data_IF_518353467464
#
_entry.id   IF_518353467464
#
_cell.length_a   1.000
_cell.length_b   1.000
_cell.length_c   1.000
_cell.angle_alpha   90.00
_cell.angle_beta   90.00
_cell.angle_gamma   90.00
#
_symmetry.space_group_name_H-M   'P 1'
#
loop_
_entity.id
_entity.type
_entity.pdbx_description
1 polymer ?
#
# COMPACT_ATOMS: atom_id res chain seq x y z
N UNK A 1 16.81 -10.82 -14.28
CA UNK A 1 16.07 -9.35 -14.89
C UNK A 1 16.86 -8.10 -14.25
N UNK A 2 16.15 -6.98 -14.97
CA UNK A 2 17.02 -5.84 -14.13
C UNK A 2 15.42 -5.31 -13.24
N UNK A 3 15.81 -4.58 -12.21
CA UNK A 3 14.85 -4.12 -11.13
C UNK A 3 14.70 -2.96 -11.70
N UNK A 4 13.05 -2.60 -11.76
CA UNK A 4 12.54 -1.52 -12.43
C UNK A 4 12.69 -0.36 -11.83
N UNK A 5 12.71 -0.15 -10.28
CA UNK A 5 13.40 1.24 -9.70
C UNK A 5 14.35 1.69 -9.86
N UNK A 6 15.61 1.04 -9.76
CA UNK A 6 16.95 1.55 -10.08
C UNK A 6 17.59 1.18 -11.20
N UNK A 7 17.57 0.26 -11.66
CA UNK A 7 17.89 -0.84 -13.19
C UNK A 7 18.92 -1.80 -12.74
N UNK A 8 19.34 -1.90 -11.22
CA UNK A 8 20.52 -3.05 -11.41
C UNK A 8 19.77 -4.21 -11.39
N UNK A 9 20.76 -5.51 -11.83
CA UNK A 9 20.70 -6.65 -12.41
C UNK A 9 20.65 -7.68 -11.28
N UNK A 10 19.36 -7.61 -10.90
CA UNK A 10 18.49 -9.15 -9.95
C UNK A 10 18.15 -10.30 -10.72
N UNK A 11 17.95 -11.23 -9.25
CA UNK A 11 17.26 -12.56 -9.88
C UNK A 11 16.37 -12.58 -10.52
N UNK A 12 15.55 -13.30 -11.37
CA UNK A 12 14.07 -13.48 -11.98
C UNK A 12 12.77 -13.60 -11.39
N UNK A 13 13.30 -14.23 -10.13
CA UNK A 13 11.97 -14.07 -8.93
C UNK A 13 12.28 -13.26 -7.59
N UNK A 14 13.98 -12.20 -7.44
CA UNK A 14 13.55 -11.46 -6.23
C UNK A 14 12.35 -11.15 -6.12
N UNK A 15 12.31 -10.78 -5.13
CA UNK A 15 11.34 -10.29 -4.13
C UNK A 15 11.69 -9.00 -3.88
N UNK A 16 12.69 -8.59 -3.76
CA UNK A 16 13.40 -7.47 -3.95
C UNK A 16 14.63 -7.04 -4.54
N UNK A 17 14.72 -5.85 -4.78
CA UNK A 17 16.29 -5.49 -5.23
C UNK A 17 17.17 -5.37 -4.62
N UNK A 18 18.49 -5.91 -4.57
CA UNK A 18 19.80 -6.04 -3.97
C UNK A 18 20.48 -4.44 -3.88
N UNK A 19 19.76 -3.55 -4.87
CA UNK A 19 20.55 -2.51 -5.39
C UNK A 19 19.76 -1.50 -4.75
N UNK A 20 18.90 -1.41 -4.75
CA UNK A 20 18.40 -0.33 -4.61
C UNK A 20 16.58 -0.49 -3.32
N UNK A 21 16.35 -1.67 -2.84
CA UNK A 21 15.40 -2.12 -1.93
C UNK A 21 13.87 -2.02 -2.15
N UNK A 22 13.99 -2.06 -3.49
CA UNK A 22 12.24 -1.56 -4.03
C UNK A 22 12.01 -3.30 -4.57
N UNK A 23 10.35 -3.97 -3.21
CA UNK A 23 9.88 -4.65 -4.19
C UNK A 23 9.43 -4.69 -5.12
N UNK A 24 9.59 -5.97 -5.80
CA UNK A 24 9.32 -6.62 -7.06
C UNK A 24 8.28 -7.33 -6.88
N UNK A 25 7.33 -6.57 -7.39
CA UNK A 25 5.90 -7.45 -7.43
C UNK A 25 5.59 -8.48 -8.51
N UNK A 26 4.97 -9.16 -8.47
CA UNK A 26 4.30 -10.78 -9.54
C UNK A 26 3.73 -9.67 -10.07
N UNK A 27 3.30 -8.45 -10.23
CA UNK A 27 2.92 -8.03 -11.67
C UNK A 27 3.80 -7.10 -12.08
N UNK A 28 4.65 -6.33 -11.55
CA UNK A 28 5.64 -6.09 -12.05
C UNK A 28 6.80 -6.65 -13.42
N UNK A 29 6.83 -8.38 -12.45
CA UNK A 29 7.50 -9.25 -13.25
C UNK A 29 6.66 -9.71 -14.42
N UNK A 30 5.16 -9.80 -14.37
CA UNK A 30 4.26 -10.36 -15.24
C UNK A 30 4.33 -8.98 -16.75
N UNK A 31 4.06 -7.93 -16.20
CA UNK A 31 3.78 -6.59 -17.36
C UNK A 31 5.85 -6.66 -17.79
N UNK A 32 6.43 -7.38 -17.09
CA UNK A 32 7.95 -7.50 -18.28
C UNK A 32 7.87 -8.45 -19.03
N UNK A 33 7.38 -10.07 -18.10
CA UNK A 33 7.14 -10.83 -19.06
C UNK A 33 6.55 -10.76 -20.11
N UNK A 34 4.90 -9.91 -20.38
CA UNK A 34 4.24 -9.43 -21.70
C UNK A 34 5.36 -8.20 -22.42
N UNK A 35 5.71 -7.63 -21.76
CA UNK A 35 6.89 -6.66 -22.98
C UNK A 35 7.56 -7.68 -23.35
N UNK A 36 8.27 -8.56 -22.58
CA UNK A 36 9.20 -9.35 -23.61
C UNK A 36 8.79 -10.07 -24.81
N UNK A 37 7.38 -10.56 -24.40
CA UNK A 37 6.83 -11.46 -24.97
C UNK A 37 6.18 -10.59 -26.60
N UNK A 38 5.85 -9.24 -26.16
CA UNK A 38 5.38 -8.43 -27.54
C UNK A 38 6.38 -7.83 -28.31
N UNK A 39 7.99 -8.24 -28.10
CA UNK A 39 8.60 -8.09 -29.09
C UNK A 39 8.99 -6.33 -30.10
N UNK A 40 9.54 -6.45 -30.26
CA UNK A 40 10.16 -4.82 -31.33
C UNK A 40 8.87 -4.56 -31.69
N UNK A 41 8.58 -3.63 -31.62
CA UNK A 41 7.24 -3.51 -32.24
C UNK A 41 7.53 -3.15 -33.92
N UNK A 42 9.19 -2.60 -34.34
CA UNK A 42 9.32 -2.24 -35.94
C UNK A 42 9.47 -3.78 -36.93
N UNK A 43 10.14 -4.54 -35.67
CA UNK A 43 10.75 -5.93 -36.19
C UNK A 43 10.04 -7.04 -36.12
N UNK A 44 9.45 -7.36 -34.84
CA UNK A 44 8.86 -8.62 -34.41
C UNK A 44 10.00 -9.08 -33.82
N UNK A 45 11.35 -8.88 -33.42
CA UNK A 45 12.17 -9.51 -32.45
C UNK A 45 11.73 -9.44 -31.27
N UNK A 46 12.06 -10.64 -30.45
CA UNK A 46 12.20 -10.73 -29.36
C UNK A 46 13.50 -10.66 -28.47
N UNK A 47 14.59 -10.34 -29.34
CA UNK A 47 15.50 -9.38 -29.07
C UNK A 47 15.95 -8.22 -28.44
N UNK A 48 14.93 -8.17 -27.42
CA UNK A 48 14.97 -6.63 -26.82
C UNK A 48 15.70 -6.76 -25.72
N UNK A 49 15.74 -5.07 -25.10
CA UNK A 49 16.49 -5.26 -23.94
C UNK A 49 15.35 -3.53 -23.14
N UNK A 50 15.42 -3.75 -22.07
CA UNK A 50 14.57 -2.23 -21.56
C UNK A 50 15.65 -1.81 -20.64
N UNK A 51 15.75 -0.83 -20.82
CA UNK A 51 16.95 0.38 -19.74
C UNK A 51 15.90 1.68 -19.46
N UNK A 52 16.08 2.01 -18.01
CA UNK A 52 15.38 2.85 -17.59
C UNK A 52 16.80 4.29 -17.69
N UNK A 53 15.95 5.05 -18.85
CA UNK A 53 16.28 6.47 -18.94
C UNK A 53 15.78 7.62 -17.93
N UNK A 54 16.88 8.40 -16.57
CA UNK A 54 15.91 9.82 -16.33
C UNK A 54 15.59 10.48 -17.71
N UNK A 55 13.67 10.45 -17.08
CA UNK A 55 14.06 12.06 -18.10
C UNK A 55 13.45 13.24 -17.62
N UNK A 56 13.89 13.07 -16.52
CA UNK A 56 14.06 14.88 -15.79
C UNK A 56 13.49 14.26 -14.21
N UNK A 57 13.47 15.67 -13.39
CA UNK A 57 12.98 15.89 -12.31
C UNK A 57 12.05 17.08 -11.99
N UNK A 58 10.89 16.50 -11.45
CA UNK A 58 9.64 17.80 -11.11
C UNK A 58 10.55 18.16 -9.36
N UNK A 59 10.65 19.28 -9.32
CA UNK A 59 11.07 19.59 -8.14
C UNK A 59 9.59 20.56 -7.56
N UNK A 60 9.19 19.51 -5.92
CA UNK A 60 7.98 19.90 -5.48
C UNK A 60 8.40 20.92 -4.04
N UNK A 61 7.03 21.79 -3.80
CA UNK A 61 7.69 21.95 -2.73
C UNK A 61 7.93 20.95 -1.10
N UNK A 62 8.25 19.76 -1.75
CA UNK A 62 8.16 18.60 -0.44
C UNK A 62 9.44 18.00 -1.07
N UNK A 63 10.15 18.30 -2.05
CA UNK A 63 11.22 17.84 -2.60
C UNK A 63 11.26 17.74 -4.24
N UNK A 64 12.73 16.82 -4.55
CA UNK A 64 12.46 16.54 -6.19
C UNK A 64 12.51 14.85 -6.14
N UNK A 65 11.16 14.64 -7.06
CA UNK A 65 10.87 13.68 -7.85
C UNK A 65 11.81 13.30 -9.37
N UNK A 66 12.69 12.02 -9.39
CA UNK A 66 13.42 11.76 -10.44
C UNK A 66 12.00 11.26 -11.32
N UNK A 67 11.84 11.83 -12.50
CA UNK A 67 10.51 11.10 -13.81
C UNK A 67 11.77 10.11 -14.54
N UNK A 68 11.34 8.67 -14.42
CA UNK A 68 12.43 8.00 -14.82
C UNK A 68 11.39 7.10 -16.18
N UNK A 69 11.74 6.85 -17.50
CA UNK A 69 11.13 6.31 -18.28
C UNK A 69 11.96 4.87 -18.65
N UNK A 70 10.70 3.43 -18.99
CA UNK A 70 11.28 2.92 -19.70
C UNK A 70 11.63 2.72 -21.30
N UNK A 71 12.78 2.54 -21.74
CA UNK A 71 13.50 2.41 -23.04
C UNK A 71 13.52 0.89 -23.34
N UNK A 72 12.84 0.58 -24.54
CA UNK A 72 13.13 -0.75 -25.38
C UNK A 72 13.46 -0.21 -26.10
N UNK A 73 14.74 -1.40 -26.42
CA UNK A 73 15.77 -1.32 -27.43
C UNK A 73 15.83 -3.02 -27.94
N UNK A 74 15.37 -2.86 -29.65
CA UNK A 74 16.09 -4.21 -30.47
C UNK A 74 17.54 -4.15 -30.56
N UNK A 75 18.08 -5.50 -29.75
CA UNK A 75 19.13 -5.64 -30.53
C UNK A 75 19.51 -6.13 -31.87
N UNK A 76 18.58 -6.60 -32.99
CA UNK A 76 18.27 -7.13 -34.07
C UNK A 76 18.38 -5.44 -35.37
N UNK A 77 17.46 -4.51 -34.90
CA UNK A 77 17.40 -3.43 -35.66
C UNK A 77 17.63 -2.21 -34.95
N UNK A 78 17.62 -2.19 -34.01
CA UNK A 78 18.17 -0.62 -33.38
C UNK A 78 16.94 -0.26 -32.87
N UNK A 79 16.23 -0.60 -32.86
CA UNK A 79 14.76 0.23 -32.73
C UNK A 79 14.38 0.69 -31.19
N UNK A 80 14.41 1.95 -31.33
CA UNK A 80 13.75 2.33 -29.67
C UNK A 80 12.43 2.63 -29.28
N UNK A 81 12.31 2.66 -28.49
CA UNK A 81 10.60 3.11 -27.85
C UNK A 81 10.23 3.37 -26.67
N UNK A 82 9.82 4.05 -25.79
CA UNK A 82 9.15 4.30 -25.03
C UNK A 82 7.86 3.56 -24.41
N UNK A 83 7.92 2.63 -23.25
CA UNK A 83 6.99 1.89 -22.79
C UNK A 83 5.81 2.44 -21.96
N UNK A 84 6.17 4.31 -21.72
CA UNK A 84 5.39 5.01 -21.06
C UNK A 84 3.99 5.34 -22.26
N UNK A 85 3.04 4.78 -22.24
CA UNK A 85 2.21 5.54 -23.32
C UNK A 85 0.72 4.58 -22.33
N UNK A 86 -0.17 5.47 -21.39
CA UNK A 86 -1.04 5.20 -21.46
C UNK A 86 -1.88 4.72 -19.72
N UNK A 87 -1.71 5.48 -19.10
CA UNK A 87 -2.43 5.84 -18.00
C UNK A 87 -2.59 6.91 -17.40
N UNK A 88 -3.15 7.77 -18.04
CA UNK A 88 -3.95 8.65 -17.66
C UNK A 88 -5.43 8.27 -17.60
N UNK A 89 -5.76 8.19 -15.94
CA UNK A 89 -7.30 7.11 -15.79
C UNK A 89 -7.84 7.92 -16.63
N UNK A 90 -8.32 7.86 -17.90
CA UNK A 90 -9.64 8.28 -18.61
C UNK A 90 -10.75 8.19 -17.63
N UNK A 91 -11.35 9.45 -16.78
CA UNK A 91 -12.33 9.56 -16.02
C UNK A 91 -13.52 9.34 -16.84
N UNK A 92 -13.80 8.05 -16.57
CA UNK A 92 -15.37 7.16 -17.22
C UNK A 92 -16.57 8.19 -15.91
N UNK A 93 -16.49 9.04 -16.27
CA UNK A 93 -17.80 10.03 -15.55
C UNK A 93 -18.92 9.46 -15.49
N UNK A 94 -18.72 8.56 -14.12
CA UNK A 94 -20.30 8.38 -13.94
C UNK A 94 -21.36 9.10 -13.86
N UNK A 95 -21.56 10.23 -14.63
CA UNK A 95 -22.68 11.28 -14.58
C UNK A 95 -23.46 10.68 -14.85
N UNK A 96 -23.90 9.60 -15.56
CA UNK A 96 -25.19 8.61 -15.95
C UNK A 96 -25.79 7.78 -14.71
N UNK A 97 -25.08 7.81 -13.59
CA UNK A 97 -25.57 7.04 -12.29
C UNK A 97 -25.94 8.07 -11.44
N UNK A 98 -25.72 9.26 -11.75
CA UNK A 98 -25.93 10.91 -10.99
C UNK A 98 -27.56 11.11 -11.74
N UNK A 99 -27.60 10.90 -12.75
CA UNK A 99 -28.81 11.37 -13.83
C UNK A 99 -29.72 10.92 -13.34
N UNK A 100 -29.46 9.29 -13.30
CA UNK A 100 -30.57 8.10 -12.88
C UNK A 100 -31.28 8.47 -11.63
N UNK A 101 -30.15 8.77 -10.42
CA UNK A 101 -30.40 9.01 -9.12
C UNK A 101 -31.53 10.52 -9.68
N UNK A 102 -30.94 11.59 -10.21
CA UNK A 102 -32.11 12.38 -9.81
C UNK A 102 -33.36 12.18 -11.04
N UNK A 103 -33.25 11.09 -11.54
CA UNK A 103 -34.72 11.16 -12.16
C UNK A 103 -35.30 9.74 -11.58
N UNK A 104 -34.74 9.20 -11.11
CA UNK A 104 -35.81 8.54 -10.27
C UNK A 104 -36.56 9.30 -8.77
N UNK A 105 -36.03 10.17 -8.18
CA UNK A 105 -35.86 11.00 -6.73
C UNK A 105 -36.69 12.24 -7.22
N UNK A 106 -36.61 12.76 -8.55
CA UNK A 106 -37.73 13.91 -9.06
C UNK A 106 -39.10 13.42 -9.10
N UNK A 107 -39.52 12.53 -9.30
CA UNK A 107 -41.18 11.86 -9.85
C UNK A 107 -41.73 11.83 -8.58
N UNK A 108 -40.93 11.67 -7.46
CA UNK A 108 -41.70 11.09 -6.51
C UNK A 108 -41.99 12.47 -4.95
N UNK A 109 -41.82 13.25 -4.87
CA UNK A 109 -42.02 14.60 -4.35
C UNK A 109 -43.30 14.82 -5.14
N UNK A 110 -43.04 14.98 -6.28
CA UNK A 110 -44.06 15.97 -7.19
C UNK A 110 -45.74 14.98 -7.15
N UNK A 111 -45.19 13.25 -7.27
CA UNK A 111 -46.46 12.71 -6.99
C UNK A 111 -47.14 12.54 -5.13
N UNK A 112 -45.82 12.76 -4.54
CA UNK A 112 -46.26 12.98 -3.01
C UNK A 112 -47.39 14.24 -3.17
N UNK A 113 -46.96 15.62 -3.39
CA UNK A 113 -47.83 16.38 -3.25
C UNK A 113 -48.96 16.49 -4.15
N UNK A 114 -49.16 15.80 -5.10
CA UNK A 114 -50.11 15.51 -5.78
C UNK A 114 -51.11 14.57 -4.80
N UNK A 115 -50.70 13.54 -4.64
CA UNK A 115 -51.48 12.51 -3.52
C UNK A 115 -52.50 13.31 -2.02
N UNK A 116 -51.54 14.32 -1.73
CA UNK A 116 -51.93 15.20 -0.75
C UNK A 116 -53.06 16.34 -1.25
N UNK A 117 -53.00 16.31 -2.36
CA UNK A 117 -54.33 17.60 -2.70
C UNK A 117 -55.76 16.79 -2.44
N UNK A 118 -56.44 17.02 -1.48
CA UNK A 118 -58.32 16.28 -0.94
C UNK A 118 -59.15 16.56 -1.76
N UNK A 119 -59.21 17.69 -2.97
CA UNK A 119 -60.17 18.49 -3.63
C UNK A 119 -60.13 17.90 -5.03
N UNK A 120 -59.91 16.16 -5.59
CA UNK A 120 -59.96 15.85 -6.69
C UNK A 120 -60.52 14.80 -6.31
N UNK A 121 -61.24 14.19 -7.08
CA UNK A 121 -62.20 12.74 -7.23
C UNK A 121 -60.85 11.96 -7.41
N UNK A 122 -60.91 10.78 -6.49
CA UNK A 122 -59.86 9.72 -6.85
C UNK A 122 -58.85 9.47 -7.88
N UNK A 123 -60.33 8.76 -8.93
CA UNK A 123 -60.20 8.43 -10.17
C UNK A 123 -59.33 8.91 -11.18
N UNK A 124 -60.10 10.05 -10.89
CA UNK A 124 -58.80 11.16 -11.85
C UNK A 124 -57.62 11.51 -11.26
N UNK A 125 -57.22 11.72 -9.93
CA UNK A 125 -56.12 11.39 -9.41
C UNK A 125 -55.15 10.77 -9.98
N UNK A 126 -55.51 9.37 -10.17
CA UNK A 126 -54.65 8.19 -10.13
C UNK A 126 -54.82 8.28 -11.48
N UNK A 127 -55.46 8.69 -12.84
CA UNK A 127 -55.35 8.58 -14.10
C UNK A 127 -54.29 9.84 -14.33
N UNK A 128 -54.34 10.70 -14.02
CA UNK A 128 -53.13 11.68 -14.20
C UNK A 128 -51.75 11.16 -13.83
N UNK A 129 -52.11 10.45 -12.60
CA UNK A 129 -50.30 10.01 -12.34
C UNK A 129 -50.02 8.70 -13.05
N UNK A 130 -51.04 8.20 -13.71
CA UNK A 130 -50.45 6.70 -14.60
C UNK A 130 -50.07 7.19 -15.75
N UNK A 131 -51.09 8.58 -16.52
CA UNK A 131 -50.33 9.27 -17.46
C UNK A 131 -49.33 9.51 -17.57
N UNK A 132 -49.04 10.57 -16.32
CA UNK A 132 -47.57 10.93 -16.45
C UNK A 132 -46.20 10.04 -16.40
N UNK A 133 -46.61 8.30 -15.32
CA UNK A 133 -45.54 8.14 -15.29
C UNK A 133 -45.05 7.37 -16.83
N UNK A 134 -46.29 6.95 -18.03
CA UNK A 134 -46.10 6.50 -19.10
C UNK A 134 -45.70 6.99 -19.82
N UNK A 135 -45.78 8.68 -19.90
CA UNK A 135 -45.00 9.36 -20.97
C UNK A 135 -43.65 9.55 -20.64
N UNK A 136 -43.79 9.74 -18.94
CA UNK A 136 -41.68 9.46 -18.71
C UNK A 136 -40.93 7.72 -18.88
N UNK A 137 -41.86 7.08 -18.85
CA UNK A 137 -41.30 5.86 -19.42
C UNK A 137 -40.94 5.53 -21.05
N UNK A 138 -41.91 6.35 -21.80
CA UNK A 138 -41.36 6.52 -23.47
C UNK A 138 -40.43 7.56 -23.68
N UNK A 139 -40.10 8.79 -22.67
CA UNK A 139 -39.43 9.59 -22.94
C UNK A 139 -37.81 8.50 -22.57
N UNK A 140 -37.48 7.89 -21.79
CA UNK A 140 -36.61 6.99 -20.62
C UNK A 140 -35.67 5.69 -21.81
N UNK A 141 -37.02 5.87 -22.96
CA UNK A 141 -36.70 4.27 -23.63
C UNK A 141 -36.34 4.89 -25.19
N UNK A 142 -36.02 6.20 -25.61
CA UNK A 142 -35.95 6.56 -26.58
C UNK A 142 -34.11 7.49 -26.81
N UNK A 143 -33.51 7.00 -26.13
CA UNK A 143 -32.10 6.47 -26.44
C UNK A 143 -31.31 5.98 -27.11
N UNK A 144 -30.77 6.17 -28.33
CA UNK A 144 -30.60 5.57 -29.31
C UNK A 144 -29.10 5.24 -29.46
N UNK A 145 -28.96 4.64 -30.00
CA UNK A 145 -28.00 4.18 -31.14
C UNK A 145 -26.40 3.49 -30.69
N UNK A 146 -25.92 1.93 -30.68
CA UNK A 146 -25.35 1.39 -32.18
C UNK A 146 -23.92 0.38 -31.50
N UNK A 147 -24.32 -0.74 -32.13
CA UNK A 147 -23.85 -2.02 -32.00
C UNK A 147 -22.01 -1.86 -32.14
N UNK A 148 -21.38 -2.93 -31.85
CA UNK A 148 -20.68 -4.51 -32.22
C UNK A 148 -20.25 -5.13 -31.21
N UNK A 149 -20.55 -6.50 -31.72
CA UNK A 149 -20.05 -7.97 -31.31
C UNK A 149 -19.03 -8.33 -31.45
N UNK A 150 -18.41 -9.64 -30.44
CA UNK A 150 -17.67 -10.53 -30.92
C UNK A 150 -16.66 -10.94 -29.92
N UNK A 151 -17.07 -12.20 -29.23
CA UNK A 151 -16.95 -13.31 -29.78
C UNK A 151 -15.92 -14.17 -28.61
N UNK A 152 -15.95 -14.67 -27.45
CA UNK A 152 -15.95 -16.35 -27.30
C UNK A 152 -14.79 -16.45 -27.32
N UNK A 153 -14.04 -17.82 -26.28
CA UNK A 153 -13.09 -18.59 -26.66
C UNK A 153 -12.98 -19.50 -25.21
N UNK A 154 -14.10 -20.51 -25.00
CA UNK A 154 -13.67 -21.44 -23.67
C UNK A 154 -12.98 -22.43 -23.60
N UNK A 155 -11.91 -22.80 -22.90
CA UNK A 155 -11.49 -24.09 -22.40
C UNK A 155 -11.47 -24.81 -20.95
N UNK A 156 -12.08 -25.70 -21.20
CA UNK A 156 -12.28 -26.87 -19.46
C UNK A 156 -11.02 -27.07 -19.53
N UNK A 157 -11.30 -27.30 -17.50
CA UNK A 157 -10.29 -28.19 -16.89
C UNK A 157 -9.24 -29.30 -17.45
N UNK A 158 -8.37 -29.63 -16.76
CA UNK A 158 -8.12 -30.82 -15.99
C UNK A 158 -6.89 -30.61 -15.22
N UNK A 159 -7.75 -31.10 -13.81
CA UNK A 159 -7.08 -31.33 -12.89
C UNK A 159 -6.18 -33.09 -13.17
N UNK A 160 -4.69 -32.90 -12.80
CA UNK A 160 -4.35 -34.42 -12.13
C UNK A 160 -3.47 -34.23 -11.12
N UNK A 161 -3.50 -34.56 -10.09
CA UNK A 161 -2.89 -34.83 -8.72
C UNK A 161 -1.94 -36.10 -9.30
N UNK A 162 -0.36 -35.79 -9.24
CA UNK A 162 0.27 -37.19 -8.67
C UNK A 162 0.92 -36.91 -7.80
N UNK A 163 0.85 -37.89 -6.87
CA UNK A 163 2.33 -37.58 -5.81
C UNK A 163 3.46 -38.41 -6.15
N UNK A 164 4.59 -38.32 -5.83
CA UNK A 164 5.75 -39.48 -5.80
C UNK A 164 6.66 -39.05 -4.72
N UNK A 165 6.83 -39.60 -3.30
CA UNK A 165 7.84 -39.40 -2.63
C UNK A 165 8.88 -40.40 -3.14
N UNK A 166 10.19 -39.82 -3.30
CA UNK A 166 11.69 -40.80 -2.78
C UNK A 166 12.44 -40.12 -1.91
N UNK A 167 12.22 -40.47 -0.49
CA UNK A 167 13.92 -40.48 0.34
C UNK A 167 15.14 -40.07 -0.20
N UNK A 168 15.95 -38.44 0.82
CA UNK A 168 16.88 -39.28 1.41
C UNK A 168 16.78 -39.13 2.52
N UNK A 169 17.96 -39.79 3.56
CA UNK A 169 18.52 -39.93 4.72
C UNK A 169 19.09 -38.69 5.08
N UNK A 170 19.34 -38.92 6.48
CA UNK A 170 20.48 -38.44 7.68
C UNK A 170 19.97 -37.49 8.60
N UNK A 171 19.85 -38.01 9.49
CA UNK A 171 19.97 -38.00 10.79
C UNK A 171 19.21 -36.38 11.80
N UNK A 172 18.40 -36.74 12.35
CA UNK A 172 18.07 -36.17 13.49
C UNK A 172 18.73 -36.39 14.74
N UNK A 173 19.93 -35.68 15.31
CA UNK A 173 20.12 -35.61 16.94
C UNK A 173 19.43 -34.76 17.51
N UNK A 174 18.83 -35.24 18.33
CA UNK A 174 17.69 -34.48 19.63
C UNK A 174 18.82 -35.11 20.61
N UNK A 175 19.36 -33.69 21.26
CA UNK A 175 19.98 -33.72 22.52
C UNK A 175 19.18 -32.52 23.73
N UNK A 176 18.16 -32.77 24.38
CA UNK A 176 17.90 -31.72 25.37
C UNK A 176 18.51 -31.22 26.32
N UNK A 177 18.29 -30.18 26.48
CA UNK A 177 18.47 -29.34 28.17
C UNK A 177 20.35 -29.27 28.89
N UNK A 178 20.97 -27.87 28.91
CA UNK A 178 21.18 -27.46 30.11
C UNK A 178 21.61 -26.00 29.91
N UNK A 179 20.58 -25.40 30.82
CA UNK A 179 20.86 -24.08 31.68
C UNK A 179 22.57 -24.12 31.58
N UNK A 180 23.06 -22.74 31.49
CA UNK A 180 24.32 -21.75 32.20
C UNK A 180 23.65 -20.65 31.86
N UNK A 181 24.05 -20.02 33.05
CA UNK A 181 24.06 -18.14 33.15
C UNK A 181 25.34 -18.14 32.56
N UNK A 182 25.54 -17.51 31.39
CA UNK A 182 26.68 -16.46 30.66
C UNK A 182 26.09 -14.78 30.97
N UNK A 183 27.14 -14.75 31.62
CA UNK A 183 27.41 -13.56 31.63
C UNK A 183 27.61 -12.76 30.62
N UNK A 184 26.83 -12.56 29.70
CA UNK A 184 26.88 -11.27 28.77
C UNK A 184 28.07 -10.13 28.38
N UNK A 185 29.17 -10.26 28.25
CA UNK A 185 30.23 -9.16 27.74
C UNK A 185 29.77 -8.09 26.51
N UNK A 186 29.08 -7.27 26.87
CA UNK A 186 28.44 -6.19 26.18
C UNK A 186 29.63 -5.88 24.95
N UNK A 187 29.49 -6.68 23.79
CA UNK A 187 30.17 -6.13 22.68
C UNK A 187 28.97 -4.91 22.47
N UNK A 188 29.48 -3.35 22.19
CA UNK A 188 28.70 -2.78 21.64
C UNK A 188 28.64 -3.00 20.19
N UNK A 189 27.60 -3.59 20.20
CA UNK A 189 27.52 -3.70 18.50
C UNK A 189 26.86 -2.28 17.77
N UNK A 190 27.30 -1.78 16.89
CA UNK A 190 27.21 -0.42 16.69
C UNK A 190 26.46 -0.79 15.16
N UNK A 191 25.39 0.16 15.06
CA UNK A 191 24.09 -0.40 14.07
C UNK A 191 24.11 1.32 13.47
N UNK A 192 24.07 2.26 13.91
CA UNK A 192 24.10 3.90 13.67
C UNK A 192 25.25 4.13 13.98
N UNK A 193 25.35 5.50 13.28
CA UNK A 193 26.87 6.55 13.71
C UNK A 193 26.34 7.58 14.57
N UNK A 194 24.98 7.48 14.53
CA UNK A 194 24.66 8.69 15.62
C UNK A 194 24.26 7.55 17.05
N UNK A 195 24.34 8.09 17.78
CA UNK A 195 24.35 7.35 19.42
C UNK A 195 23.09 7.24 19.74
N UNK A 196 22.02 8.46 19.58
CA UNK A 196 20.56 8.34 19.94
C UNK A 196 19.46 7.37 19.14
N UNK A 197 19.85 6.93 17.70
CA UNK A 197 19.67 6.27 16.80
C UNK A 197 20.13 4.25 17.11
N UNK A 198 21.03 4.06 17.75
CA UNK A 198 22.05 3.02 17.81
C UNK A 198 21.41 2.85 19.60
N UNK A 199 20.79 3.40 20.59
CA UNK A 199 20.40 2.91 21.76
C UNK A 199 19.25 2.85 21.10
N UNK A 200 18.53 3.52 20.60
CA UNK A 200 17.12 2.63 19.72
C UNK A 200 17.17 1.34 19.33
N UNK A 201 17.81 1.27 18.63
CA UNK A 201 18.08 -0.02 17.72
C UNK A 201 18.48 -1.29 18.92
N UNK A 202 19.19 -0.95 19.62
CA UNK A 202 19.56 -2.00 20.42
C UNK A 202 18.73 -2.17 21.96
N UNK A 203 18.20 -1.33 22.31
CA UNK A 203 17.50 -1.80 23.05
C UNK A 203 15.55 -2.10 22.66
N UNK A 204 15.53 -1.68 21.53
CA UNK A 204 14.16 -2.02 20.47
C UNK A 204 14.75 -3.74 20.82
N UNK A 205 16.04 -4.38 20.03
CA UNK A 205 16.11 -5.77 19.35
C UNK A 205 15.90 -6.59 20.94
N UNK A 206 16.68 -6.07 22.15
CA UNK A 206 16.21 -6.22 23.40
C UNK A 206 14.90 -6.60 23.69
N UNK A 207 14.23 -5.85 24.02
CA UNK A 207 12.56 -5.83 23.83
C UNK A 207 11.89 -6.72 23.48
N UNK A 208 12.02 -6.90 22.13
CA UNK A 208 11.60 -7.37 20.85
C UNK A 208 11.66 -8.80 20.96
N UNK A 209 12.75 -9.25 21.27
CA UNK A 209 13.56 -10.33 21.31
C UNK A 209 13.92 -10.66 19.50
N UNK A 210 13.95 -9.69 18.36
CA UNK A 210 14.91 -9.96 17.33
C UNK A 210 14.95 -8.64 16.81
N UNK A 211 15.79 -9.72 15.90
CA UNK A 211 16.93 -8.44 15.09
C UNK A 211 16.08 -7.42 14.20
N UNK A 212 16.52 -6.06 14.26
CA UNK A 212 16.32 -5.05 12.89
C UNK A 212 16.88 -5.88 12.01
N UNK A 213 16.73 -5.40 10.34
CA UNK A 213 17.38 -6.12 9.02
C UNK A 213 17.36 -4.90 8.29
N UNK A 214 18.26 -4.80 7.68
CA UNK A 214 18.51 -3.80 6.56
C UNK A 214 18.93 -2.65 6.78
N UNK A 215 19.54 -2.44 8.10
CA UNK A 215 19.84 -0.74 8.60
C UNK A 215 20.39 -0.10 7.99
N UNK A 216 20.06 1.10 7.17
CA UNK A 216 21.02 1.95 6.66
C UNK A 216 20.57 3.27 6.85
N UNK A 217 21.81 4.27 6.42
CA UNK A 217 21.69 5.40 6.62
C UNK A 217 20.65 6.53 5.82
N UNK A 218 19.86 7.55 6.38
CA UNK A 218 19.12 8.49 5.16
C UNK A 218 19.61 9.30 4.74
N UNK A 219 19.12 10.17 4.53
CA UNK A 219 19.60 11.29 3.69
C UNK A 219 20.29 12.42 4.31
N UNK A 220 20.22 12.57 5.65
CA UNK A 220 21.07 13.21 7.12
C UNK A 220 21.55 12.35 7.67
N UNK A 221 22.42 13.24 8.57
CA UNK A 221 23.14 12.01 10.08
C UNK A 221 22.58 11.62 10.69
N UNK A 222 21.34 11.88 10.81
CA UNK A 222 20.60 11.78 11.99
C UNK A 222 19.14 10.37 11.94
N UNK A 223 19.07 10.30 10.52
CA UNK A 223 18.02 9.27 9.79
C UNK A 223 18.22 8.13 9.43
N UNK A 224 18.01 6.98 10.03
CA UNK A 224 18.08 5.75 9.56
C UNK A 224 17.03 4.72 9.17
N UNK A 225 16.74 3.77 8.62
CA UNK A 225 15.79 2.67 8.10
C UNK A 225 16.52 1.74 8.53
N UNK A 226 15.48 0.84 8.84
CA UNK A 226 14.95 -0.11 9.19
C UNK A 226 14.06 -1.35 8.99
N UNK A 227 14.36 -2.90 8.69
CA UNK A 227 12.86 -3.74 9.14
C UNK A 227 13.10 -4.20 10.51
N UNK A 228 11.66 -4.16 11.04
CA UNK A 228 11.31 -4.65 12.11
C UNK A 228 10.38 -5.38 11.80
N UNK A 229 10.17 -6.75 12.04
CA UNK A 229 8.92 -7.94 11.86
C UNK A 229 8.44 -7.75 10.02
N UNK A 230 8.89 -7.34 9.20
CA UNK A 230 8.07 -7.01 8.10
C UNK A 230 7.94 -5.39 7.78
N UNK A 231 7.91 -4.99 8.86
CA UNK A 231 7.38 -3.13 8.52
C UNK A 231 8.92 -2.47 8.20
N UNK A 232 8.76 -1.85 7.31
CA UNK A 232 10.03 -0.98 7.04
C UNK A 232 9.57 0.41 7.85
N UNK A 233 10.85 0.92 8.86
CA UNK A 233 10.39 2.08 9.55
C UNK A 233 11.79 2.82 8.91
N UNK A 234 11.32 4.14 9.33
CA UNK A 234 12.33 5.70 9.67
C UNK A 234 12.46 5.68 10.83
N UNK A 235 13.50 5.80 10.94
CA UNK A 235 13.75 6.20 12.55
C UNK A 235 14.54 7.84 12.22
N UNK A 236 14.28 8.83 13.58
CA UNK A 236 14.57 10.29 13.02
C UNK A 236 15.36 10.55 14.68
N UNK A 237 16.34 11.04 14.69
CA UNK A 237 17.11 11.52 16.31
C UNK A 237 16.85 13.28 15.30
N UNK A 238 15.79 14.00 16.02
CA UNK A 238 15.67 15.00 15.99
C UNK A 238 15.65 16.22 17.52
N UNK A 239 16.13 15.25 18.66
CA UNK A 239 16.24 15.90 19.98
C UNK A 239 16.94 17.32 19.95
N UNK A 240 17.97 17.27 18.98
CA UNK A 240 18.90 18.91 19.46
C UNK A 240 18.35 19.61 18.12
N UNK A 241 17.34 19.40 17.43
CA UNK A 241 16.30 19.98 16.30
C UNK A 241 14.99 20.57 16.49
N UNK A 242 14.15 21.34 15.79
CA UNK A 242 13.30 21.86 15.83
C UNK A 242 12.05 21.15 16.40
N UNK A 243 12.35 19.79 16.11
CA UNK A 243 11.13 19.16 16.46
C UNK A 243 11.40 18.84 18.58
N UNK A 244 12.71 18.74 18.89
CA UNK A 244 12.73 18.20 20.00
C UNK A 244 12.44 17.00 20.45
N UNK A 245 12.59 15.80 19.62
CA UNK A 245 11.83 14.50 19.62
C UNK A 245 12.81 13.85 18.57
N UNK A 246 12.69 11.93 19.31
CA UNK A 246 12.92 11.14 18.98
C UNK A 246 11.85 10.24 17.84
N UNK A 247 11.60 10.36 16.83
CA UNK A 247 10.59 10.14 15.94
C UNK A 247 10.99 8.50 15.04
N UNK A 248 9.95 7.71 14.87
CA UNK A 248 9.77 6.88 14.38
C UNK A 248 8.67 6.54 13.24
N UNK A 249 8.79 6.39 11.95
CA UNK A 249 7.48 6.33 10.95
C UNK A 249 7.57 5.21 10.67
N UNK A 250 6.09 4.44 9.88
CA UNK A 250 6.37 3.50 9.41
C UNK A 250 4.98 3.20 8.48
N UNK A 251 4.94 3.07 7.15
CA UNK A 251 3.49 2.74 6.31
C UNK A 251 3.45 0.90 6.20
N UNK A 252 2.03 1.11 5.97
CA UNK A 252 1.75 -0.83 6.13
C UNK A 252 0.34 -0.64 5.17
N UNK A 253 0.40 -1.39 4.10
CA UNK A 253 -0.76 -1.66 2.94
C UNK A 253 -0.44 -2.99 3.22
N UNK A 254 -0.26 -4.12 3.44
CA UNK A 254 -0.27 -5.28 2.89
C UNK A 254 -0.13 -6.32 4.31
N UNK A 255 0.41 -5.62 5.11
CA UNK A 255 0.50 -6.70 6.69
C UNK A 255 -0.20 -6.79 7.45
N UNK A 256 0.18 -7.85 8.28
CA UNK A 256 -1.38 -7.98 9.07
C UNK A 256 -1.31 -6.84 10.17
N UNK A 257 -2.41 -7.32 10.95
CA UNK A 257 -2.84 -6.38 12.43
C UNK A 257 -1.80 -6.74 13.27
N UNK A 258 -1.32 -7.88 13.43
CA UNK A 258 -0.49 -8.91 14.50
C UNK A 258 1.32 -8.02 14.12
N UNK A 259 1.39 -8.16 12.61
CA UNK A 259 3.04 -7.39 12.37
C UNK A 259 2.50 -6.23 12.48
N UNK A 260 1.85 -5.02 11.81
CA UNK A 260 1.30 -3.85 12.37
C UNK A 260 1.68 -2.81 13.93
N UNK A 261 1.22 -3.77 14.53
CA UNK A 261 0.91 -4.05 16.03
C UNK A 261 1.62 -4.73 17.12
N UNK A 262 2.49 -5.57 16.77
CA UNK A 262 4.09 -6.04 17.30
C UNK A 262 4.99 -4.80 17.20
N UNK A 263 5.03 -4.88 16.05
CA UNK A 263 5.98 -3.20 15.92
C UNK A 263 5.84 -1.99 16.27
N UNK A 264 4.53 -1.81 16.29
CA UNK A 264 4.18 -0.72 17.43
C UNK A 264 4.14 -0.47 19.08
N UNK A 265 3.73 -2.04 19.11
CA UNK A 265 4.58 -2.00 20.85
C UNK A 265 5.68 -2.33 20.96
N UNK A 266 6.68 -2.52 20.42
CA UNK A 266 8.00 -2.86 20.66
C UNK A 266 8.20 -1.67 20.44
N UNK A 267 8.04 -0.46 19.89
CA UNK A 267 8.10 0.78 19.47
C UNK A 267 7.87 1.48 21.25
N UNK A 268 7.03 1.82 21.22
CA UNK A 268 5.89 2.55 22.50
C UNK A 268 7.23 1.80 23.74
N UNK A 269 7.16 0.49 23.67
CA UNK A 269 7.86 -0.11 25.32
C UNK A 269 9.36 0.03 25.23
N UNK A 270 10.25 0.30 23.80
CA UNK A 270 11.58 0.60 24.03
C UNK A 270 11.36 2.42 24.15
N UNK A 271 10.11 2.79 23.68
CA UNK A 271 10.28 4.30 23.83
C UNK A 271 9.66 4.53 25.57
N UNK A 272 9.29 3.89 26.77
CA UNK A 272 9.07 3.89 27.88
C UNK A 272 7.71 4.32 28.13
N UNK A 273 6.78 3.54 27.07
CA UNK A 273 5.19 3.19 27.29
C UNK A 273 5.18 1.62 28.55
N UNK A 274 4.23 1.80 28.92
CA UNK A 274 3.37 0.78 29.76
C UNK A 274 2.73 -0.12 28.99
N UNK A 275 2.35 -1.11 29.38
CA UNK A 275 1.64 -2.39 28.66
C UNK A 275 -0.14 -1.75 28.52
N UNK A 276 -0.23 -1.13 30.28
CA UNK A 276 -1.59 -0.54 30.02
C UNK A 276 -1.95 0.42 29.05
N UNK A 277 -0.83 1.47 28.84
CA UNK A 277 -0.81 2.43 27.82
C UNK A 277 -1.00 2.07 26.35
N UNK A 278 -0.04 0.89 26.31
CA UNK A 278 -0.41 0.56 24.59
C UNK A 278 -1.42 -0.28 24.41
N UNK A 279 -1.82 -0.85 24.87
CA UNK A 279 -3.29 -1.55 24.78
C UNK A 279 -4.23 -0.73 24.22
N UNK A 280 -4.62 0.79 24.81
CA UNK A 280 -5.25 2.14 25.49
C UNK A 280 -5.20 2.41 24.12
N UNK A 281 -3.80 2.38 23.70
CA UNK A 281 -3.23 3.37 22.28
C UNK A 281 -4.17 2.73 21.48
N UNK A 282 -3.70 1.25 21.26
CA UNK A 282 -3.92 0.50 19.89
C UNK A 282 -5.51 -0.05 20.47
N UNK A 283 -6.43 -0.31 21.44
CA UNK A 283 -7.89 -0.22 21.28
C UNK A 283 -7.90 1.30 20.50
N UNK A 284 -7.64 2.42 20.97
CA UNK A 284 -8.23 3.75 20.33
C UNK A 284 -7.92 3.86 19.40
N UNK A 285 -6.94 3.27 18.44
CA UNK A 285 -6.05 3.19 16.93
C UNK A 285 -7.56 2.37 16.27
N UNK A 286 -7.97 1.38 16.93
CA UNK A 286 -8.56 0.07 16.21
C UNK A 286 -10.03 0.28 16.39
N UNK A 287 -10.32 -0.52 17.97
CA UNK A 287 -11.88 -0.42 18.37
C UNK A 287 -12.59 0.61 18.41
N UNK A 288 -11.86 1.58 18.89
CA UNK A 288 -12.79 3.18 19.55
C UNK A 288 -12.52 3.74 18.19
N UNK A 289 -12.11 3.90 16.94
CA UNK A 289 -11.84 4.55 16.08
C UNK A 289 -12.90 4.25 14.76
N UNK A 290 -14.25 4.17 15.07
CA UNK A 290 -15.51 3.94 14.63
C UNK A 290 -15.35 4.80 13.02
N UNK A 291 -14.85 5.08 12.38
CA UNK A 291 -15.20 6.02 11.39
C UNK A 291 -13.46 5.76 10.07
N UNK A 292 -12.99 4.58 10.69
CA UNK A 292 -11.54 4.89 10.18
C UNK A 292 -10.76 6.19 9.91
N UNK A 293 -10.95 6.95 10.57
CA UNK A 293 -10.28 8.37 10.57
C UNK A 293 -9.08 8.28 11.25
N UNK A 294 -8.41 9.27 10.81
CA UNK A 294 -7.06 9.99 10.80
C UNK A 294 -6.99 10.12 12.58
N UNK A 295 -6.35 10.35 13.60
CA UNK A 295 -5.83 10.38 14.60
C UNK A 295 -4.63 11.21 14.38
N UNK A 296 -4.41 12.29 15.06
CA UNK A 296 -3.23 12.96 14.84
C UNK A 296 -3.18 13.75 16.61
N UNK A 297 -1.52 13.53 16.89
CA UNK A 297 -1.00 14.11 18.34
C UNK A 297 -2.00 13.07 19.53
N UNK A 298 -2.29 11.78 19.02
CA UNK A 298 -2.87 11.23 20.33
C UNK A 298 -1.77 11.08 21.10
N UNK A 299 -2.12 11.47 22.48
CA UNK A 299 -1.03 11.22 23.73
C UNK A 299 -1.47 9.94 24.42
N UNK A 300 -0.14 9.18 24.05
CA UNK A 300 -0.13 7.86 24.30
C UNK A 300 -0.03 7.80 25.85
N UNK A 301 1.64 8.70 26.68
CA UNK A 301 1.61 9.09 28.05
C UNK A 301 2.01 10.57 27.78
N UNK A 302 2.82 11.40 28.71
CA UNK A 302 3.12 12.77 28.81
C UNK A 302 4.46 13.07 27.88
N UNK A 303 4.88 11.42 27.73
CA UNK A 303 6.28 11.75 26.79
C UNK A 303 6.26 11.62 25.47
N UNK A 304 5.17 10.85 24.91
CA UNK A 304 5.20 9.89 23.84
C UNK A 304 3.60 10.40 22.76
N UNK A 305 3.34 10.95 21.99
CA UNK A 305 2.76 11.45 20.88
C UNK A 305 2.79 10.54 19.75
N UNK A 306 1.36 10.00 19.30
CA UNK A 306 1.52 9.09 17.84
C UNK A 306 0.20 9.55 16.88
N UNK A 307 0.73 9.58 15.53
CA UNK A 307 -0.23 10.19 14.65
C UNK A 307 -0.50 8.20 13.96
N UNK A 308 -1.87 8.22 13.71
CA UNK A 308 -2.53 6.90 12.56
C UNK A 308 -3.21 6.63 11.93
N UNK A 309 -3.09 6.79 11.03
CA UNK A 309 -3.86 6.67 9.72
C UNK A 309 -3.86 5.61 9.20
N UNK A 310 -5.46 4.83 9.30
CA UNK A 310 -5.27 3.40 9.29
C UNK A 310 -5.91 3.30 7.40
N UNK A 311 -5.53 2.27 6.88
CA UNK A 311 -5.48 1.03 5.39
C UNK A 311 -7.22 1.55 4.94
N UNK A 312 -7.70 2.47 4.47
CA UNK A 312 -9.13 2.57 3.97
C UNK A 312 -9.35 1.87 2.44
N UNK A 313 -10.60 1.06 2.03
CA UNK A 313 -10.58 1.10 1.13
C UNK A 313 -11.83 2.38 0.64
N UNK A 314 -10.33 2.25 -0.89
CA UNK A 314 -10.95 3.38 -1.48
C UNK A 314 -12.07 2.96 -3.07
N UNK A 315 -12.29 3.82 -3.54
CA UNK A 315 -13.35 3.94 -4.93
C UNK A 315 -12.32 2.86 -6.23
N UNK A 316 -11.13 3.06 -5.63
CA UNK A 316 -10.16 2.23 -6.31
C UNK A 316 -9.13 1.64 -5.73
N UNK A 317 -8.91 0.70 -5.23
CA UNK A 317 -7.84 0.12 -4.51
C UNK A 317 -8.03 0.65 -2.58
N UNK A 318 -7.06 0.19 -2.06
CA UNK A 318 -6.28 0.45 -0.86
C UNK A 318 -5.46 1.73 -0.42
N UNK A 319 -5.81 2.54 0.50
CA UNK A 319 -5.03 3.41 1.19
C UNK A 319 -3.94 2.96 1.88
N UNK A 320 -2.65 3.31 1.96
CA UNK A 320 -1.80 2.83 2.80
C UNK A 320 -1.81 3.69 3.97
N UNK A 321 -2.24 2.20 5.18
CA UNK A 321 -1.73 3.07 6.40
C UNK A 321 -0.33 3.46 6.72
N UNK A 322 -0.53 4.27 7.65
CA UNK A 322 0.62 5.18 8.33
C UNK A 322 0.28 5.10 9.98
N UNK A 323 1.87 5.25 10.42
CA UNK A 323 2.02 5.06 12.03
C UNK A 323 2.95 5.86 11.92
N UNK A 324 3.24 7.42 13.04
CA UNK A 324 4.06 7.98 13.46
C UNK A 324 3.90 7.86 15.01
N UNK A 325 5.38 8.06 15.51
CA UNK A 325 5.56 7.99 16.85
C UNK A 325 6.82 9.17 17.44
N UNK A 326 6.64 9.84 18.22
CA UNK A 326 7.41 10.55 18.45
C UNK A 326 7.57 10.80 20.25
N UNK A 327 8.80 10.61 20.79
CA UNK A 327 9.36 10.45 22.02
C UNK A 327 9.92 11.83 22.33
N UNK A 328 9.43 12.64 23.24
CA UNK A 328 10.07 13.70 23.60
C UNK A 328 11.22 13.71 24.62
N UNK A 329 11.19 12.87 25.59
CA UNK A 329 12.21 12.17 26.40
C UNK A 329 13.35 11.00 25.77
N UNK A 330 12.97 10.15 25.12
CA UNK A 330 13.96 9.32 24.38
C UNK A 330 15.28 10.26 23.73
N UNK A 331 16.39 9.62 24.51
CA UNK A 331 17.48 10.63 24.15
C UNK A 331 18.02 11.52 24.60
N UNK A 332 17.16 12.24 25.93
CA UNK A 332 17.39 13.65 26.38
C UNK A 332 18.19 12.78 27.44
#
# INVERSE_FOLDING_TARGET
MKCPNCGGEIENNAKFCTFCGSQITVEMQKEREQLNKSGCPKCGSTNVTFNREKQGELKGKNGTVVVRSTIGLCKDCGYTWSTTNTTQPQKKNKTWLWVLGWIFVFPVPLTILMLRKKDMKPALKYGIIAAAWIVYLIIGLSGNSNDNTATTGNNTETIVSENETINDDVTTNIVESQTDSEVVEQTETNYADDEIVNKFISEFQEIAGYKMTDISKGNIRTKYFAYANNCYLEMINATDAGAEAFCISYSFGSLSEEEIYSVFTDCLKTLGATDEEIEKTIADFTTNNDGDYMIEGYETNSSITCTYCPTKELSNGTSIGHIEIASSTFGK
#
